data_IF_214083551738
#
_entry.id   IF_214083551738
#
_cell.length_a   1.000
_cell.length_b   1.000
_cell.length_c   1.000
_cell.angle_alpha   90.00
_cell.angle_beta   90.00
_cell.angle_gamma   90.00
#
_symmetry.space_group_name_H-M   'P 1'
#
loop_
_entity.id
_entity.type
_entity.pdbx_description
1 polymer ?
#
# COMPACT_ATOMS: atom_id res chain seq x y z
N UNK A 1 -21.49 6.72 -15.02
CA UNK A 1 -21.74 5.64 -14.26
C UNK A 1 -21.02 5.41 -13.30
N UNK A 2 -20.68 5.78 -12.06
CA UNK A 2 -19.40 5.61 -11.42
C UNK A 2 -19.93 4.54 -10.66
N UNK A 3 -19.10 3.29 -11.11
CA UNK A 3 -19.34 1.57 -10.60
C UNK A 3 -18.91 1.95 -9.17
N UNK A 4 -19.51 1.71 -8.04
CA UNK A 4 -19.10 1.59 -6.57
C UNK A 4 -17.94 0.57 -6.26
N UNK A 5 -16.52 1.11 -7.07
CA UNK A 5 -15.71 -0.47 -7.57
C UNK A 5 -14.54 -0.89 -6.15
N UNK A 6 -15.60 -0.14 -4.88
CA UNK A 6 -14.63 -0.61 -3.70
C UNK A 6 -16.07 -1.38 -2.73
N UNK A 7 -15.25 -2.80 -3.49
CA UNK A 7 -16.18 -3.75 -2.59
C UNK A 7 -15.15 -4.66 -2.33
N UNK A 8 -15.56 -4.96 -0.48
CA UNK A 8 -14.97 -5.88 0.31
C UNK A 8 -15.05 -7.38 -0.42
N UNK A 9 -13.73 -7.83 -0.12
CA UNK A 9 -13.29 -9.02 -0.95
C UNK A 9 -14.59 -10.26 -0.41
N UNK A 10 -15.32 -10.32 -1.50
CA UNK A 10 -16.43 -11.61 -1.26
C UNK A 10 -16.38 -13.31 -1.51
N UNK A 11 -14.71 -13.06 -1.74
CA UNK A 11 -14.24 -14.58 -2.23
C UNK A 11 -13.76 -15.53 -1.03
N UNK A 12 -13.73 -16.66 -1.27
CA UNK A 12 -13.35 -17.43 -0.07
C UNK A 12 -12.23 -17.17 1.09
N UNK A 13 -12.70 -16.53 2.58
CA UNK A 13 -11.35 -16.39 3.22
C UNK A 13 -11.66 -17.80 4.52
N UNK A 14 -10.88 -18.21 4.66
CA UNK A 14 -10.09 -19.07 5.49
C UNK A 14 -9.54 -18.83 6.74
N UNK A 15 -9.11 -18.83 8.44
CA UNK A 15 -8.38 -18.55 9.42
C UNK A 15 -7.01 -19.33 8.47
N UNK A 16 -6.13 -18.88 8.91
CA UNK A 16 -4.87 -19.25 8.41
C UNK A 16 -3.92 -20.17 9.17
N UNK A 17 -4.50 -20.17 10.18
CA UNK A 17 -3.75 -21.34 11.19
C UNK A 17 -4.90 -22.74 11.04
N UNK A 18 -5.86 -22.60 10.81
CA UNK A 18 -6.74 -23.76 10.38
C UNK A 18 -6.48 -23.94 8.95
N UNK A 19 -5.87 -23.67 7.72
CA UNK A 19 -5.05 -23.98 6.39
C UNK A 19 -4.06 -24.25 6.68
N UNK A 20 -2.84 -23.83 7.50
CA UNK A 20 -1.64 -23.95 7.73
C UNK A 20 -1.58 -25.51 8.12
N UNK A 21 -2.61 -26.03 9.11
CA UNK A 21 -2.78 -27.19 10.26
C UNK A 21 -3.16 -28.48 8.99
N UNK A 22 -4.15 -28.15 8.15
CA UNK A 22 -4.71 -28.95 7.27
C UNK A 22 -4.07 -28.99 5.93
N UNK A 23 -3.07 -27.96 5.45
CA UNK A 23 -2.10 -28.00 4.40
C UNK A 23 -0.33 -29.16 5.31
N UNK A 24 0.13 -28.61 6.39
CA UNK A 24 1.07 -29.68 6.71
C UNK A 24 0.23 -31.07 6.87
N UNK A 25 -0.97 -31.72 7.46
CA UNK A 25 -1.91 -32.18 7.71
C UNK A 25 -1.52 -33.47 6.43
N UNK A 26 -1.87 -32.48 4.93
CA UNK A 26 -1.77 -33.25 3.53
C UNK A 26 -0.59 -33.83 3.00
N UNK A 27 0.73 -32.32 3.67
CA UNK A 27 1.83 -32.87 3.24
C UNK A 27 2.33 -33.96 3.90
N UNK A 28 2.10 -34.44 5.14
CA UNK A 28 2.64 -35.39 6.01
C UNK A 28 1.98 -36.86 5.55
N UNK A 29 0.45 -36.89 5.93
CA UNK A 29 -0.25 -38.21 4.93
C UNK A 29 0.67 -38.50 3.58
N UNK A 30 0.79 -37.66 3.11
CA UNK A 30 1.76 -37.70 1.36
C UNK A 30 2.49 -37.86 1.55
N UNK A 31 3.36 -38.06 2.43
CA UNK A 31 5.28 -38.53 2.64
C UNK A 31 4.70 -40.28 3.21
N UNK A 32 3.99 -39.91 4.15
CA UNK A 32 4.03 -40.98 4.84
C UNK A 32 3.14 -42.08 3.86
N UNK A 33 2.06 -41.70 3.07
CA UNK A 33 2.16 -42.70 1.34
C UNK A 33 2.75 -43.10 0.89
N UNK A 34 3.70 -42.34 0.76
CA UNK A 34 4.65 -42.42 -0.22
C UNK A 34 5.36 -43.57 0.22
N UNK A 35 6.14 -43.94 1.42
CA UNK A 35 6.97 -44.77 2.37
C UNK A 35 5.92 -46.19 2.51
N UNK A 36 4.63 -46.04 2.47
CA UNK A 36 3.84 -46.81 2.66
C UNK A 36 3.24 -47.76 1.04
N UNK A 37 3.48 -47.06 -0.03
CA UNK A 37 3.41 -47.27 -1.25
C UNK A 37 4.46 -48.01 -1.44
N UNK A 38 5.73 -47.75 -1.19
CA UNK A 38 6.79 -48.18 -1.89
C UNK A 38 7.40 -49.44 -1.29
N UNK A 39 6.20 -49.74 -0.17
CA UNK A 39 6.60 -51.69 0.15
C UNK A 39 5.64 -52.19 -0.76
N UNK A 40 4.32 -52.03 -1.34
CA UNK A 40 3.24 -52.65 -1.65
C UNK A 40 3.78 -52.33 -3.27
N UNK A 41 4.78 -51.95 -3.88
CA UNK A 41 5.17 -52.10 -5.30
C UNK A 41 3.75 -51.17 -6.28
N UNK A 42 2.76 -50.94 -5.61
CA UNK A 42 1.95 -49.99 -6.12
C UNK A 42 2.37 -48.31 -7.08
N UNK A 43 2.99 -48.23 -8.10
CA UNK A 43 3.03 -47.08 -8.87
C UNK A 43 1.83 -46.17 -8.65
N UNK A 44 0.50 -46.72 -8.93
CA UNK A 44 -0.64 -45.07 -8.84
C UNK A 44 -0.73 -44.98 -7.50
N UNK A 45 -0.26 -45.63 -6.50
CA UNK A 45 -0.32 -44.90 -5.01
C UNK A 45 0.33 -43.69 -5.22
N UNK A 46 2.13 -44.23 -5.76
CA UNK A 46 3.20 -43.05 -5.36
C UNK A 46 2.82 -41.76 -6.34
N UNK A 47 2.09 -42.23 -7.02
CA UNK A 47 1.67 -40.87 -8.60
C UNK A 47 0.88 -40.25 -7.45
N UNK A 48 -0.48 -40.85 -7.31
CA UNK A 48 -1.28 -40.07 -6.27
C UNK A 48 -0.56 -39.23 -5.30
N UNK A 49 -0.02 -39.91 -4.34
CA UNK A 49 1.04 -39.50 -3.19
C UNK A 49 2.13 -37.95 -3.29
N UNK A 50 2.38 -38.21 -4.86
CA UNK A 50 3.61 -37.40 -5.65
C UNK A 50 2.36 -35.53 -5.87
N UNK A 51 1.13 -36.02 -6.29
CA UNK A 51 -0.01 -35.36 -6.54
C UNK A 51 -0.55 -34.70 -5.18
N UNK A 52 -0.93 -34.96 -4.12
CA UNK A 52 -0.97 -34.63 -2.70
C UNK A 52 0.13 -33.78 -2.26
N UNK A 53 1.43 -34.43 -2.22
CA UNK A 53 2.52 -33.24 -2.02
C UNK A 53 2.52 -31.89 -2.59
N UNK A 54 2.34 -31.92 -3.77
CA UNK A 54 2.27 -30.67 -4.84
C UNK A 54 1.04 -29.86 -4.22
N UNK A 55 -0.19 -30.72 -4.04
CA UNK A 55 -1.49 -29.51 -3.76
C UNK A 55 -1.52 -28.90 -2.34
N UNK A 56 -0.41 -29.99 -1.19
CA UNK A 56 0.29 -28.95 -0.21
C UNK A 56 0.74 -28.07 -0.07
N UNK A 57 1.48 -28.02 -1.27
CA UNK A 57 2.93 -26.70 -1.07
C UNK A 57 1.95 -26.10 -1.86
N UNK A 58 0.80 -25.36 -2.98
CA UNK A 58 0.19 -24.78 -3.51
C UNK A 58 -0.37 -24.18 -2.46
N UNK A 59 -0.97 -24.99 -1.99
CA UNK A 59 -2.22 -24.59 -0.29
C UNK A 59 -1.42 -23.24 0.46
N UNK A 60 0.26 -23.83 0.80
CA UNK A 60 0.84 -23.12 1.61
C UNK A 60 1.07 -21.92 1.13
N UNK A 61 1.10 -21.74 -0.40
CA UNK A 61 1.37 -20.36 -1.02
C UNK A 61 -0.15 -19.20 -0.92
N UNK A 62 -1.04 -19.44 -0.63
CA UNK A 62 -2.30 -18.73 -0.50
C UNK A 62 -2.14 -18.45 1.19
N UNK A 63 -1.02 -18.70 1.97
CA UNK A 63 -1.27 -18.14 3.37
C UNK A 63 -0.41 -16.27 3.23
N UNK A 64 -0.97 -15.50 4.13
CA UNK A 64 -1.21 -14.44 3.96
C UNK A 64 -1.25 -13.69 5.61
N UNK A 65 -0.45 -12.79 5.98
CA UNK A 65 -0.59 -11.93 7.09
C UNK A 65 -0.84 -10.25 6.90
N UNK A 66 -1.95 -9.81 7.48
CA UNK A 66 -2.60 -8.27 7.04
C UNK A 66 -1.99 -7.53 8.44
N UNK A 67 -1.24 -6.48 8.12
CA UNK A 67 -1.04 -5.74 9.17
C UNK A 67 -2.23 -5.29 9.85
N UNK A 68 -2.61 -4.47 10.94
CA UNK A 68 -3.07 -3.26 11.37
C UNK A 68 -2.77 -2.00 10.23
N UNK A 69 -3.94 -1.37 9.81
CA UNK A 69 -4.06 0.11 9.09
C UNK A 69 -3.28 0.03 7.88
N UNK A 70 -3.39 -1.48 7.23
CA UNK A 70 -3.29 -1.84 5.85
C UNK A 70 -4.66 -2.38 5.04
N UNK A 71 -4.16 -2.30 3.62
CA UNK A 71 -5.15 -2.87 2.64
C UNK A 71 -4.78 -4.07 1.98
N UNK A 72 -5.08 -4.95 1.62
CA UNK A 72 -4.64 -6.37 1.02
C UNK A 72 -5.54 -6.03 -0.48
N UNK A 73 -5.19 -5.33 -1.55
CA UNK A 73 -6.25 -5.48 -2.89
C UNK A 73 -6.10 -7.11 -3.64
N UNK A 74 -7.04 -7.52 -3.67
CA UNK A 74 -7.06 -8.57 -4.44
C UNK A 74 -7.41 -8.47 -5.78
N UNK A 75 -6.32 -9.11 -6.74
CA UNK A 75 -6.91 -9.15 -8.47
C UNK A 75 -6.65 -10.53 -9.05
N UNK A 76 -7.76 -11.01 -9.82
CA UNK A 76 -7.69 -12.41 -9.96
C UNK A 76 -7.29 -12.30 -11.89
N UNK A 77 -6.54 -13.01 -12.06
CA UNK A 77 -5.90 -12.65 -13.72
C UNK A 77 -6.52 -11.57 -14.31
N UNK A 78 -5.92 -10.17 -13.74
CA UNK A 78 -5.90 -8.93 -13.98
C UNK A 78 -7.61 -8.18 -13.88
N UNK A 79 -8.52 -8.80 -13.08
CA UNK A 79 -9.77 -8.61 -12.82
C UNK A 79 -9.70 -8.14 -11.36
N UNK A 80 -10.20 -6.71 -10.66
CA UNK A 80 -10.18 -6.61 -9.71
C UNK A 80 -11.76 -7.25 -9.00
N UNK A 81 -11.45 -7.83 -7.64
CA UNK A 81 -12.23 -8.86 -7.01
C UNK A 81 -12.95 -8.32 -5.60
N UNK A 82 -11.63 -6.95 -4.83
CA UNK A 82 -12.05 -6.28 -3.73
C UNK A 82 -11.02 -6.74 -2.82
N UNK A 83 -11.51 -5.40 -1.87
CA UNK A 83 -10.64 -5.35 -0.42
C UNK A 83 -10.57 -6.08 0.23
N UNK A 84 -9.16 -6.60 1.18
CA UNK A 84 -9.55 -7.21 2.52
C UNK A 84 -8.77 -6.25 3.07
N UNK A 85 -9.94 -5.54 4.12
CA UNK A 85 -8.93 -5.00 5.32
C UNK A 85 -9.09 -5.40 6.58
N UNK A 86 -9.81 -6.66 6.74
CA UNK A 86 -9.48 -7.23 8.12
C UNK A 86 -8.01 -8.09 8.46
N UNK A 87 -7.66 -7.71 9.62
CA UNK A 87 -6.38 -7.81 9.85
C UNK A 87 -5.92 -8.90 10.27
N UNK A 88 -5.09 -9.79 10.63
CA UNK A 88 -4.57 -11.09 10.67
C UNK A 88 -4.26 -11.89 10.07
N UNK A 89 -4.29 -13.48 10.32
CA UNK A 89 -3.50 -14.45 9.30
C UNK A 89 -4.72 -15.00 8.91
N UNK A 90 -4.92 -15.00 7.56
CA UNK A 90 -5.67 -15.04 6.67
C UNK A 90 -5.21 -16.37 5.28
N UNK A 91 -5.68 -17.24 4.82
CA UNK A 91 -5.87 -18.25 4.00
C UNK A 91 -6.71 -17.55 2.83
N UNK A 92 -6.09 -17.20 1.59
CA UNK A 92 -6.75 -16.60 0.55
C UNK A 92 -6.10 -18.01 -0.73
N UNK A 93 -6.71 -18.06 -1.97
CA UNK A 93 -6.46 -18.21 -3.15
C UNK A 93 -4.83 -18.16 -3.45
N UNK A 94 -4.19 -18.94 -3.76
CA UNK A 94 -2.90 -18.48 -3.71
C UNK A 94 -2.79 -18.13 -5.80
N UNK A 95 -3.69 -18.43 -6.30
CA UNK A 95 -3.53 -17.69 -7.48
C UNK A 95 -4.22 -16.45 -7.93
N UNK A 96 -4.14 -15.91 -6.78
CA UNK A 96 -4.50 -14.08 -6.79
C UNK A 96 -3.25 -13.12 -6.34
N UNK A 97 -3.56 -12.03 -7.20
CA UNK A 97 -2.40 -11.44 -7.49
C UNK A 97 -2.47 -9.99 -6.16
N UNK A 98 -2.22 -10.06 -5.07
CA UNK A 98 -2.25 -9.23 -3.89
C UNK A 98 -1.46 -7.99 -3.71
N UNK A 99 -1.89 -6.50 -4.08
CA UNK A 99 -1.39 -5.48 -3.74
C UNK A 99 -1.63 -4.50 -2.48
N UNK A 100 -0.42 -4.58 -1.74
CA UNK A 100 -0.51 -3.81 -0.45
C UNK A 100 -0.66 -2.58 -0.24
N UNK A 101 -1.24 -1.77 0.51
CA UNK A 101 -1.34 -0.35 0.49
C UNK A 101 -1.58 -0.15 1.48
N UNK A 102 -0.82 1.11 2.13
CA UNK A 102 -1.41 1.83 3.75
C UNK A 102 -1.82 2.40 3.78
N UNK A 103 -2.56 2.29 4.87
CA UNK A 103 -3.77 3.28 5.21
C UNK A 103 -3.74 4.66 6.28
N UNK A 104 -2.24 4.31 6.85
CA UNK A 104 -1.59 5.05 7.90
C UNK A 104 -1.19 6.59 7.58
N UNK A 105 -1.93 7.32 8.33
CA UNK A 105 -1.54 9.05 7.55
C UNK A 105 -0.38 9.36 7.84
N UNK A 106 0.03 10.19 6.99
CA UNK A 106 1.55 10.65 6.82
C UNK A 106 1.62 11.95 6.02
N UNK A 107 2.99 12.74 6.96
CA UNK A 107 3.06 14.00 7.14
C UNK A 107 4.21 14.49 5.51
N UNK A 108 3.54 15.11 4.53
CA UNK A 108 4.43 15.94 3.37
C UNK A 108 4.75 16.60 3.76
N UNK A 109 5.84 17.57 4.05
CA UNK A 109 6.19 18.63 3.95
C UNK A 109 6.75 19.40 2.27
N UNK A 110 6.00 20.17 2.33
CA UNK A 110 6.38 20.64 0.87
C UNK A 110 7.44 21.45 0.75
N UNK A 111 8.20 21.66 -0.20
CA UNK A 111 9.34 22.73 -0.46
C UNK A 111 8.39 23.89 -0.56
N UNK A 112 8.92 25.41 0.06
CA UNK A 112 8.67 26.62 -0.14
C UNK A 112 8.09 26.79 -1.64
N UNK A 113 7.19 27.20 -2.05
CA UNK A 113 6.74 27.54 -3.87
C UNK A 113 6.57 29.05 -3.59
N UNK A 114 7.24 29.46 -4.62
CA UNK A 114 6.85 31.21 -5.37
C UNK A 114 6.05 31.49 -5.86
N UNK A 115 4.50 32.29 -5.53
CA UNK A 115 3.26 32.60 -6.05
C UNK A 115 3.58 34.00 -6.20
N UNK A 116 2.45 34.12 -7.32
CA UNK A 116 1.76 35.60 -6.96
C UNK A 116 0.20 35.94 -6.14
N UNK A 117 0.41 36.76 -5.52
CA UNK A 117 -1.01 37.24 -5.07
C UNK A 117 -1.63 38.25 -6.27
N UNK A 118 -3.04 38.30 -5.25
CA UNK A 118 -3.82 38.86 -6.52
C UNK A 118 -3.47 40.21 -6.87
N UNK A 119 -2.66 41.21 -6.62
CA UNK A 119 -2.00 42.19 -6.64
C UNK A 119 -0.43 41.66 -7.35
N UNK A 120 -0.29 40.70 -8.06
CA UNK A 120 1.02 40.53 -8.73
C UNK A 120 2.19 40.29 -7.88
N UNK A 121 2.16 40.84 -6.53
CA UNK A 121 3.06 40.52 -5.51
C UNK A 121 3.50 38.91 -5.28
N UNK A 122 5.30 38.43 -5.87
CA UNK A 122 5.65 37.61 -4.86
C UNK A 122 5.71 37.39 -3.69
N UNK A 123 5.31 35.91 -3.63
CA UNK A 123 5.11 35.60 -1.96
C UNK A 123 6.04 34.30 -2.23
N UNK A 124 6.27 33.81 -0.84
CA UNK A 124 6.66 32.55 -0.45
C UNK A 124 5.82 31.31 0.15
N UNK A 125 5.40 30.36 -0.19
CA UNK A 125 4.65 29.85 0.66
C UNK A 125 4.88 28.33 0.92
N UNK A 126 5.11 27.93 2.32
CA UNK A 126 5.59 26.74 2.37
C UNK A 126 4.04 25.66 3.12
N UNK A 127 4.11 24.23 2.84
CA UNK A 127 2.76 24.05 2.91
C UNK A 127 3.24 22.39 3.53
N UNK A 128 2.66 22.26 5.16
CA UNK A 128 2.83 21.02 5.53
C UNK A 128 1.61 20.47 5.21
N UNK A 129 1.25 19.21 5.20
CA UNK A 129 0.41 18.32 4.68
C UNK A 129 0.07 16.96 5.74
N UNK A 130 -0.85 16.73 6.21
CA UNK A 130 -1.67 15.61 6.97
C UNK A 130 -1.92 14.75 5.61
N UNK A 131 -1.78 13.88 5.24
CA UNK A 131 -2.47 12.72 4.38
C UNK A 131 -2.75 11.27 4.83
N UNK A 132 -4.09 10.61 4.22
CA UNK A 132 -4.42 9.35 4.30
C UNK A 132 -5.18 8.69 3.05
N UNK A 133 -4.86 7.82 2.52
CA UNK A 133 -5.97 6.96 1.71
C UNK A 133 -7.13 6.60 2.62
N UNK A 134 -8.22 6.85 2.29
CA UNK A 134 -8.88 6.71 2.39
C UNK A 134 -9.56 5.16 2.30
N UNK A 135 -10.29 4.10 2.87
CA UNK A 135 -10.68 3.00 2.96
C UNK A 135 -11.45 2.35 1.62
N UNK A 136 -12.51 3.56 1.47
CA UNK A 136 -13.35 3.68 0.15
C UNK A 136 -13.00 3.93 -1.04
N UNK A 137 -11.44 4.20 -1.45
CA UNK A 137 -10.94 4.97 -2.61
C UNK A 137 -9.82 4.47 -2.60
N UNK A 138 -9.39 3.13 -1.74
CA UNK A 138 -8.14 2.15 -2.36
C UNK A 138 -8.67 1.69 -3.75
N UNK A 139 -9.31 1.41 -4.69
CA UNK A 139 -9.01 1.39 -5.91
C UNK A 139 -8.51 2.23 -6.66
N UNK A 140 -9.06 3.31 -6.55
CA UNK A 140 -8.66 4.89 -7.66
C UNK A 140 -7.27 4.49 -6.83
N UNK A 141 -6.46 4.99 -5.72
CA UNK A 141 -5.34 5.08 -5.30
C UNK A 141 -4.41 4.21 -6.14
N UNK A 142 -4.79 2.78 -6.28
CA UNK A 142 -3.44 2.03 -6.64
C UNK A 142 -4.10 1.37 -8.26
N UNK A 143 -4.79 2.38 -8.93
CA UNK A 143 -4.93 1.67 -10.61
C UNK A 143 -5.44 2.96 -10.98
N UNK A 144 -5.42 4.37 -10.82
CA UNK A 144 -5.52 5.45 -11.23
C UNK A 144 -4.09 6.52 -11.63
N UNK A 145 -3.70 5.72 -10.24
CA UNK A 145 -2.47 6.92 -10.04
C UNK A 145 -1.53 5.89 -10.51
N UNK A 146 -0.65 6.24 -11.27
CA UNK A 146 0.50 5.55 -12.12
C UNK A 146 1.78 5.73 -10.84
N UNK A 147 2.31 4.53 -10.80
CA UNK A 147 3.45 4.40 -10.10
C UNK A 147 4.68 4.00 -10.92
N UNK A 148 5.75 5.41 -10.90
CA UNK A 148 6.61 5.00 -11.93
C UNK A 148 7.41 3.73 -11.29
N UNK A 149 7.62 2.63 -12.44
CA UNK A 149 8.69 1.73 -11.91
C UNK A 149 10.17 2.36 -11.87
N UNK A 150 10.37 2.77 -10.25
CA UNK A 150 11.60 3.13 -10.51
C UNK A 150 12.25 1.41 -10.61
N UNK A 151 12.96 1.32 -11.43
CA UNK A 151 14.16 0.30 -11.66
C UNK A 151 15.03 0.42 -10.62
N UNK A 152 14.70 -0.12 -9.31
CA UNK A 152 16.16 -0.60 -8.69
C UNK A 152 17.10 -0.71 -8.93
N UNK A 153 18.00 0.46 -9.75
CA UNK A 153 19.40 0.13 -9.91
C UNK A 153 19.91 -0.77 -8.67
N UNK A 154 20.09 -1.81 -8.76
CA UNK A 154 20.69 -2.69 -7.42
C UNK A 154 22.42 -2.20 -8.17
N UNK A 155 22.50 -1.37 -7.08
CA UNK A 155 24.15 -0.96 -6.51
C UNK A 155 24.13 -2.34 -5.43
N UNK A 156 25.25 -2.90 -6.34
CA UNK A 156 25.54 -4.08 -5.42
C UNK A 156 26.01 -4.15 -3.95
N UNK A 157 25.54 -3.85 -3.16
CA UNK A 157 26.09 -4.03 -1.81
C UNK A 157 25.41 -5.25 -1.33
N UNK A 158 26.72 -6.08 -1.44
CA UNK A 158 26.56 -7.60 -0.87
C UNK A 158 26.03 -7.94 0.50
N UNK A 159 25.38 -7.15 1.14
CA UNK A 159 24.70 -7.39 2.70
C UNK A 159 22.93 -7.01 2.95
N UNK A 160 22.62 -6.53 1.93
CA UNK A 160 21.53 -6.14 2.48
C UNK A 160 20.58 -6.79 1.58
N UNK A 161 19.20 -8.12 2.30
CA UNK A 161 18.62 -8.35 1.25
C UNK A 161 17.43 -7.48 1.79
N UNK A 162 17.22 -7.33 0.51
CA UNK A 162 15.87 -6.34 0.21
C UNK A 162 14.59 -7.43 -0.18
N UNK A 163 13.61 -7.08 0.93
CA UNK A 163 12.41 -7.41 1.28
C UNK A 163 11.63 -6.34 -0.44
N UNK A 164 11.46 -7.32 -1.13
CA UNK A 164 11.43 -7.05 -2.76
C UNK A 164 9.51 -6.24 -2.20
N UNK A 165 8.44 -6.90 -1.44
CA UNK A 165 7.53 -6.76 -1.52
C UNK A 165 6.78 -5.31 -0.32
N UNK A 166 8.62 -5.26 0.24
CA UNK A 166 8.55 -4.03 1.00
C UNK A 166 8.52 -3.44 0.32
N UNK A 167 10.17 -2.77 -0.65
CA UNK A 167 10.14 -2.16 -1.40
C UNK A 167 9.04 -1.39 -2.47
N UNK A 168 7.90 -2.40 -3.38
CA UNK A 168 7.31 -2.48 -3.90
C UNK A 168 6.05 -1.37 -3.26
N UNK A 169 5.49 -1.19 -1.83
CA UNK A 169 4.50 -0.73 -1.53
C UNK A 169 5.19 0.23 -1.00
N UNK A 170 6.43 0.38 -0.69
CA UNK A 170 7.21 1.95 -0.45
C UNK A 170 6.87 2.57 -1.72
N UNK A 171 7.62 2.25 -3.07
CA UNK A 171 7.46 3.38 -4.08
C UNK A 171 6.00 3.15 -4.56
N UNK A 172 5.26 2.75 -4.28
CA UNK A 172 3.60 3.06 -4.68
C UNK A 172 3.53 4.33 -3.33
N UNK A 173 3.42 4.28 -2.30
CA UNK A 173 3.38 5.44 -1.45
C UNK A 173 4.07 6.69 -1.47
N UNK A 174 5.25 6.67 -2.43
CA UNK A 174 6.23 7.62 -2.90
C UNK A 174 4.99 8.16 -4.15
N UNK A 175 4.87 7.22 -5.13
CA UNK A 175 4.25 7.92 -5.99
C UNK A 175 3.24 8.73 -5.52
N UNK A 176 2.18 8.36 -4.63
CA UNK A 176 1.17 8.81 -3.80
C UNK A 176 1.02 10.01 -3.22
N UNK A 177 2.76 10.10 -2.70
CA UNK A 177 3.07 11.23 -1.79
C UNK A 177 3.86 12.71 -3.11
N UNK A 178 3.86 12.24 -4.28
CA UNK A 178 4.44 12.98 -5.65
C UNK A 178 3.26 13.46 -5.88
N UNK A 179 2.11 12.84 -6.25
CA UNK A 179 1.07 13.14 -6.51
C UNK A 179 0.33 13.90 -5.58
N UNK A 180 0.32 13.89 -4.63
CA UNK A 180 -0.37 14.79 -3.64
C UNK A 180 0.68 16.35 -3.52
N UNK A 181 2.03 15.92 -3.48
CA UNK A 181 2.52 17.32 -3.43
C UNK A 181 2.31 18.30 -4.72
N UNK A 182 1.92 17.91 -6.17
CA UNK A 182 1.61 18.16 -6.90
C UNK A 182 0.68 18.93 -7.12
N UNK A 183 -0.44 18.49 -6.44
CA UNK A 183 -1.79 18.77 -6.57
C UNK A 183 -2.29 19.51 -5.42
N UNK A 184 -1.49 19.77 -4.38
CA UNK A 184 -1.32 20.90 -3.43
C UNK A 184 -0.45 21.70 -3.81
N UNK A 185 0.68 21.69 -4.29
CA UNK A 185 1.09 23.06 -4.93
C UNK A 185 0.00 23.58 -6.08
N UNK A 186 -0.80 22.87 -7.03
CA UNK A 186 -1.65 23.21 -7.43
C UNK A 186 -2.28 24.64 -6.97
N UNK A 187 -2.94 23.78 -6.19
CA UNK A 187 -4.44 24.35 -5.00
C UNK A 187 -3.53 25.57 -4.62
N UNK A 188 -2.29 25.69 -4.14
CA UNK A 188 -1.86 26.70 -3.30
C UNK A 188 -1.97 27.94 -4.09
N UNK A 189 -1.38 28.06 -5.67
CA UNK A 189 -1.26 28.74 -6.53
C UNK A 189 -2.52 29.28 -6.84
N UNK A 190 -3.66 28.66 -6.86
CA UNK A 190 -5.29 28.97 -7.57
C UNK A 190 -5.80 29.87 -6.29
N UNK A 191 -5.24 29.22 -4.58
CA UNK A 191 -5.85 30.30 -3.60
C UNK A 191 -5.19 31.07 -3.60
N UNK A 192 -3.61 31.64 -3.29
CA UNK A 192 -3.05 32.37 -3.34
C UNK A 192 -3.09 33.97 -4.34
N UNK A 193 -3.52 33.51 -5.54
CA UNK A 193 -3.62 34.24 -6.75
C UNK A 193 -5.43 34.90 -6.91
N UNK A 194 -6.22 33.63 -5.39
CA UNK A 194 -7.34 35.00 -5.04
C UNK A 194 -7.56 36.04 -4.10
N UNK A 195 -6.38 36.17 -3.30
CA UNK A 195 -6.10 36.78 -2.28
C UNK A 195 -5.22 37.77 -2.31
N UNK A 196 -4.79 39.09 -2.23
CA UNK A 196 -4.10 40.00 -1.70
C UNK A 196 -3.40 39.83 -0.71
N UNK A 197 -2.50 39.90 -0.34
CA UNK A 197 -1.61 39.25 1.21
C UNK A 197 -1.62 41.18 2.14
N UNK A 198 -1.28 41.93 1.29
CA UNK A 198 -0.67 42.84 1.53
C UNK A 198 -2.35 44.31 1.75
N UNK A 199 -3.47 43.66 1.10
CA UNK A 199 -4.61 44.58 1.46
C UNK A 199 -5.78 44.16 2.24
N UNK A 200 -5.62 43.04 2.47
CA UNK A 200 -6.96 41.90 3.17
C UNK A 200 -6.41 42.25 4.96
N UNK A 201 -7.21 43.34 5.27
CA UNK A 201 -6.85 43.13 7.06
C UNK A 201 -6.76 42.18 7.62
N UNK A 202 -8.21 40.65 7.36
CA UNK A 202 -7.70 39.58 7.78
C UNK A 202 -6.40 39.01 8.01
N UNK A 203 -5.75 39.03 6.88
CA UNK A 203 -4.42 38.67 6.61
C UNK A 203 -3.19 39.52 6.63
N UNK A 204 -3.73 40.82 6.85
CA UNK A 204 -2.57 41.65 7.43
C UNK A 204 -1.87 41.15 8.76
N UNK A 205 -0.80 40.73 8.90
CA UNK A 205 0.08 40.31 9.56
C UNK A 205 -0.04 41.57 10.66
N UNK A 206 -0.91 41.14 12.13
CA UNK A 206 -0.86 41.45 13.53
C UNK A 206 0.54 41.67 13.73
N UNK A 207 1.05 43.08 13.96
CA UNK A 207 2.57 43.22 14.62
C UNK A 207 2.63 42.23 15.18
N UNK A 208 2.46 41.59 15.82
CA UNK A 208 2.67 40.03 16.67
C UNK A 208 2.96 38.72 16.05
N UNK A 209 2.58 38.31 14.58
CA UNK A 209 3.40 37.77 13.76
C UNK A 209 4.27 37.99 13.24
N UNK A 210 4.08 38.97 12.76
CA UNK A 210 5.42 39.53 12.19
C UNK A 210 7.12 39.69 13.03
N UNK A 211 7.19 39.65 14.72
CA UNK A 211 7.75 39.71 15.21
C UNK A 211 8.33 38.32 15.86
N UNK A 212 8.67 37.14 15.91
CA UNK A 212 9.28 36.37 16.71
C UNK A 212 9.71 37.01 17.66
N UNK A 213 9.11 37.20 18.89
CA UNK A 213 9.66 37.39 20.36
C UNK A 213 10.77 36.79 20.23
N UNK A 214 12.01 37.84 20.20
CA UNK A 214 13.15 37.38 20.97
C UNK A 214 13.00 37.12 22.04
N UNK A 215 13.08 35.86 22.33
CA UNK A 215 12.66 35.27 23.73
C UNK A 215 14.65 36.00 24.22
N UNK A 216 14.25 36.86 25.13
CA UNK A 216 15.59 37.47 25.65
C UNK A 216 15.66 36.46 26.39
N UNK A 217 16.95 35.76 26.45
CA UNK A 217 17.51 34.66 27.81
C UNK A 217 18.52 36.11 28.33
N UNK A 218 17.62 36.35 29.80
CA UNK A 218 18.41 37.11 30.84
C UNK A 218 18.72 35.09 31.53
#
# INVERSE_FOLDING_TARGET
MEKNLNTEYKGFKANGFFMLFVSLAIIAGSIWGIIYSANLNSTLMVIGCIIGVIVGIIMLCGLMVIEPNQARVMVFFGKYRGNLLDEGFWWVNPFMSVKKISLRARNLNADPIKVNDKMGNPIMIGLVLVWKVKANEIYKAIFNIDAPKQVITTTTDANKQVNINAAMSDTRMDALANFVSVQSDAALRQVAGNYAYASNPVFAPSKEWCCGRAIDAD
#
